data_IF_142553275734
#
_entry.id   IF_142553275734
#
_cell.length_a   1.000
_cell.length_b   1.000
_cell.length_c   1.000
_cell.angle_alpha   90.00
_cell.angle_beta   90.00
_cell.angle_gamma   90.00
#
_symmetry.space_group_name_H-M   'P 1'
#
loop_
_entity.id
_entity.type
_entity.pdbx_description
1 polymer ?
#
# COMPACT_ATOMS: atom_id res chain seq x y z
N UNK A 1 5.88 -16.32 -24.46
CA UNK A 1 5.72 -14.59 -24.36
C UNK A 1 6.23 -14.61 -23.15
N UNK A 2 6.53 -13.15 -22.96
CA UNK A 2 6.71 -12.47 -21.35
C UNK A 2 5.50 -11.96 -21.33
N UNK A 3 4.90 -12.58 -20.05
CA UNK A 3 3.30 -11.65 -19.61
C UNK A 3 4.31 -10.43 -18.80
N UNK A 4 3.24 -8.91 -19.00
CA UNK A 4 4.15 -7.68 -18.78
C UNK A 4 3.22 -7.96 -16.84
N UNK A 5 4.01 -7.39 -16.15
CA UNK A 5 3.60 -7.06 -15.31
C UNK A 5 2.64 -5.67 -14.70
N UNK A 6 1.51 -5.57 -15.17
CA UNK A 6 0.23 -4.22 -14.94
C UNK A 6 0.79 -3.67 -13.97
N UNK A 7 1.49 -4.34 -12.76
CA UNK A 7 1.24 -3.76 -11.39
C UNK A 7 2.52 -3.13 -11.48
N UNK A 8 3.45 -2.82 -12.21
CA UNK A 8 4.88 -1.91 -11.92
C UNK A 8 4.34 -0.90 -13.37
N UNK A 9 3.19 -0.85 -14.14
CA UNK A 9 3.21 0.16 -14.95
C UNK A 9 2.64 1.72 -14.24
N UNK A 10 2.99 2.61 -14.23
CA UNK A 10 2.88 3.87 -13.65
C UNK A 10 1.22 4.22 -14.45
N UNK A 11 -0.03 4.39 -13.68
CA UNK A 11 -1.35 5.09 -13.68
C UNK A 11 -2.24 4.15 -14.15
N UNK A 12 -1.84 2.29 -13.99
CA UNK A 12 -2.41 1.31 -14.09
C UNK A 12 -2.87 1.55 -13.37
N UNK A 13 -4.73 1.35 -13.12
CA UNK A 13 -6.22 1.75 -12.18
C UNK A 13 -6.91 0.77 -12.21
N UNK A 14 -7.69 0.59 -11.47
CA UNK A 14 -9.16 -0.20 -11.47
C UNK A 14 -9.03 -1.86 -10.33
N UNK A 15 -10.24 -2.27 -9.83
CA UNK A 15 -10.40 -3.49 -9.31
C UNK A 15 -9.63 -4.52 -9.48
N UNK A 16 -9.18 -4.87 -10.72
CA UNK A 16 -8.40 -5.91 -11.18
C UNK A 16 -6.96 -5.82 -10.67
N UNK A 17 -6.36 -4.72 -10.84
CA UNK A 17 -5.02 -4.13 -10.75
C UNK A 17 -4.95 -4.23 -8.90
N UNK A 18 -5.93 -3.35 -8.42
CA UNK A 18 -6.02 -3.16 -7.23
C UNK A 18 -6.00 -4.73 -6.05
N UNK A 19 -6.69 -5.63 -6.77
CA UNK A 19 -6.62 -6.99 -6.41
C UNK A 19 -5.46 -8.10 -7.19
N UNK A 20 -4.91 -7.66 -7.68
CA UNK A 20 -3.44 -7.93 -8.32
C UNK A 20 -2.51 -8.04 -7.29
N UNK A 21 -2.92 -6.50 -7.04
CA UNK A 21 -1.44 -6.00 -5.80
C UNK A 21 -1.83 -6.87 -4.70
N UNK A 22 -2.91 -6.67 -4.04
CA UNK A 22 -3.52 -7.43 -2.49
C UNK A 22 -3.16 -9.00 -2.95
N UNK A 23 -3.11 -9.49 -4.09
CA UNK A 23 -2.88 -11.22 -3.86
C UNK A 23 -1.14 -11.00 -3.94
N UNK A 24 -0.08 -10.04 -4.60
CA UNK A 24 0.90 -9.99 -4.60
C UNK A 24 1.78 -10.16 -3.10
N UNK A 25 1.02 -8.77 -2.70
CA UNK A 25 1.19 -9.07 -1.27
C UNK A 25 1.15 -9.73 -0.09
N UNK A 26 -0.08 -10.78 -0.19
CA UNK A 26 -0.32 -11.75 0.22
C UNK A 26 0.33 -12.86 0.51
N UNK A 27 0.84 -12.70 -1.36
CA UNK A 27 1.84 -14.08 -1.11
C UNK A 27 3.24 -14.25 -0.57
N UNK A 28 3.64 -12.94 -0.12
CA UNK A 28 4.86 -12.60 0.70
C UNK A 28 4.32 -12.57 2.41
N UNK A 29 3.05 -12.85 2.68
CA UNK A 29 2.89 -13.00 4.18
C UNK A 29 3.22 -11.89 4.94
N UNK A 30 2.78 -10.41 4.30
CA UNK A 30 3.51 -8.74 4.79
C UNK A 30 2.09 -8.56 5.74
N UNK A 31 1.06 -9.00 5.62
CA UNK A 31 0.20 -8.56 6.07
C UNK A 31 -0.81 -9.95 6.85
N UNK A 32 -0.33 -10.49 7.82
CA UNK A 32 -1.17 -11.83 8.38
C UNK A 32 -2.62 -11.85 8.72
N UNK A 33 -3.73 -10.50 9.37
CA UNK A 33 -4.33 -10.57 9.79
C UNK A 33 -5.65 -10.44 9.29
N UNK A 34 -6.13 -9.67 7.77
CA UNK A 34 -6.84 -8.67 6.85
C UNK A 34 -6.00 -8.02 5.33
N UNK A 35 -5.90 -9.18 4.88
CA UNK A 35 -5.65 -8.46 3.52
C UNK A 35 -6.64 -7.59 2.53
N UNK A 36 -8.02 -8.10 3.25
CA UNK A 36 -9.05 -7.59 3.05
C UNK A 36 -9.37 -6.00 3.13
N UNK A 37 -9.08 -5.55 4.17
CA UNK A 37 -8.48 -4.24 4.70
C UNK A 37 -7.81 -3.66 3.69
N UNK A 38 -6.81 -3.76 3.33
CA UNK A 38 -5.95 -3.41 1.88
C UNK A 38 -6.81 -3.44 0.79
N UNK A 39 -7.64 -4.38 0.63
CA UNK A 39 -8.58 -4.11 -0.49
C UNK A 39 -9.39 -3.17 -0.41
N UNK A 40 -10.08 -2.43 0.92
CA UNK A 40 -10.88 -1.60 1.23
C UNK A 40 -10.43 -0.32 1.15
N UNK A 41 -9.15 0.23 1.68
CA UNK A 41 -8.52 1.15 1.42
C UNK A 41 -8.19 1.39 0.06
N UNK A 42 -8.07 0.61 -0.79
CA UNK A 42 -7.74 0.85 -2.50
C UNK A 42 -9.11 1.54 -2.98
N UNK A 43 -10.39 1.39 -2.46
CA UNK A 43 -11.62 1.44 -3.11
C UNK A 43 -12.12 2.44 -2.44
N UNK A 44 -12.20 2.45 -1.36
CA UNK A 44 -12.51 3.79 -0.81
C UNK A 44 -11.42 5.02 -0.31
N UNK A 45 -10.55 5.22 -0.72
CA UNK A 45 -9.80 6.26 -0.59
C UNK A 45 -9.11 6.61 -2.60
N UNK A 46 -9.32 5.90 -3.05
CA UNK A 46 -9.36 6.48 -4.78
C UNK A 46 -10.50 5.65 -5.91
N UNK A 47 -11.51 5.04 -4.75
CA UNK A 47 -12.27 4.01 -6.45
C UNK A 47 -10.95 3.28 -7.14
N UNK A 48 -10.38 2.86 -6.38
CA UNK A 48 -9.09 1.66 -7.09
C UNK A 48 -8.18 2.84 -8.22
N UNK A 49 -8.11 3.94 -7.43
CA UNK A 49 -7.56 4.89 -8.47
C UNK A 49 -7.97 5.42 -9.73
N UNK A 50 -9.43 4.99 -9.72
CA UNK A 50 -10.23 5.81 -11.20
C UNK A 50 -11.38 7.43 -10.50
N UNK A 51 -10.84 8.56 -11.41
CA UNK A 51 -10.05 8.37 -11.92
C UNK A 51 -8.09 8.73 -11.66
N UNK A 52 -7.38 8.00 -12.51
CA UNK A 52 -5.86 8.24 -12.29
C UNK A 52 -5.91 9.95 -11.75
N UNK A 53 -4.88 10.30 -10.57
CA UNK A 53 -4.30 11.20 -10.44
C UNK A 53 -2.50 11.39 -10.35
N UNK A 54 -1.48 11.07 -10.80
CA UNK A 54 -0.30 11.60 -10.89
C UNK A 54 -0.02 12.26 -9.27
N UNK A 55 0.97 11.50 -8.92
CA UNK A 55 1.75 11.98 -8.01
C UNK A 55 0.56 12.34 -6.78
N UNK A 56 0.16 11.67 -6.43
CA UNK A 56 -0.92 11.47 -5.22
C UNK A 56 -1.63 10.23 -4.36
N UNK A 57 0.21 9.44 -4.32
CA UNK A 57 0.74 8.41 -3.88
C UNK A 57 -0.52 6.91 -4.35
N UNK A 58 -0.73 7.18 -5.51
CA UNK A 58 -1.02 6.01 -6.39
C UNK A 58 -2.40 5.18 -6.02
N UNK A 59 -2.99 4.23 -6.00
CA UNK A 59 -3.79 3.58 -5.46
C UNK A 59 -4.46 3.72 -4.38
N UNK A 60 -3.70 3.50 -3.32
CA UNK A 60 -3.46 3.78 -1.68
C UNK A 60 -3.42 5.35 -1.27
N UNK A 61 -3.60 6.02 -2.20
CA UNK A 61 -3.12 7.67 -1.41
C UNK A 61 -2.21 7.62 -0.82
N UNK A 62 -1.16 6.92 -0.74
CA UNK A 62 -0.22 7.10 0.34
C UNK A 62 0.70 8.51 0.32
N UNK A 63 0.37 9.13 1.94
CA UNK A 63 0.63 10.01 2.04
C UNK A 63 2.38 10.09 1.88
N UNK A 64 3.11 11.60 2.00
CA UNK A 64 4.58 11.55 2.19
C UNK A 64 4.82 11.03 3.41
N UNK A 65 4.09 11.61 4.92
CA UNK A 65 4.57 11.36 6.17
C UNK A 65 4.34 9.49 5.71
N UNK A 66 3.04 9.01 5.67
CA UNK A 66 3.12 8.21 5.47
C UNK A 66 4.71 6.94 4.85
N UNK A 67 4.92 7.89 3.72
CA UNK A 67 5.99 6.92 3.04
C UNK A 67 7.13 7.38 3.98
N UNK A 68 7.50 8.01 4.56
CA UNK A 68 8.68 8.64 5.30
C UNK A 68 8.66 7.82 6.54
N UNK A 69 7.60 7.40 7.10
CA UNK A 69 7.57 6.71 8.15
C UNK A 69 7.96 4.95 8.07
N UNK A 70 7.29 4.79 6.95
CA UNK A 70 7.96 3.24 6.06
C UNK A 70 9.39 3.72 6.14
N UNK A 71 9.79 4.26 5.52
CA UNK A 71 11.38 4.21 4.98
C UNK A 71 12.14 4.42 6.31
N UNK A 72 11.85 5.58 7.34
CA UNK A 72 12.47 4.53 9.10
C UNK A 72 12.35 3.79 9.01
N UNK A 73 11.03 3.26 9.38
CA UNK A 73 10.34 1.72 9.72
C UNK A 73 11.66 0.59 8.79
N UNK A 74 11.87 1.22 7.35
CA UNK A 74 12.34 -0.51 6.74
C UNK A 74 13.98 0.11 7.21
N UNK A 75 14.88 1.24 7.83
CA UNK A 75 15.89 0.97 8.32
C UNK A 75 16.09 0.42 10.11
N UNK A 76 14.45 -0.17 9.97
CA UNK A 76 14.69 -0.69 11.86
C UNK A 76 13.85 -1.91 11.62
N UNK A 77 12.50 -1.45 12.37
CA UNK A 77 11.19 -3.23 12.64
C UNK A 77 10.82 -3.31 11.23
N UNK A 78 11.10 -2.96 9.87
CA UNK A 78 10.75 -3.64 8.87
C UNK A 78 11.08 -4.06 8.01
N UNK A 79 12.71 -4.10 8.38
CA UNK A 79 13.78 -4.12 7.60
C UNK A 79 13.52 -5.61 6.58
N UNK A 80 13.13 -6.45 7.42
CA UNK A 80 12.70 -8.06 6.50
C UNK A 80 11.75 -7.63 5.32
N UNK A 81 10.88 -7.00 5.86
CA UNK A 81 9.75 -6.95 4.91
C UNK A 81 10.21 -5.80 3.81
N UNK A 82 11.07 -5.12 4.26
CA UNK A 82 11.43 -4.35 2.78
C UNK A 82 12.54 -5.09 1.95
N UNK A 83 13.15 -5.82 2.57
CA UNK A 83 14.24 -6.73 1.92
C UNK A 83 12.89 -7.52 0.56
N UNK A 84 11.99 -8.49 1.19
CA UNK A 84 11.20 -8.53 0.66
C UNK A 84 10.94 -7.92 -1.11
N UNK A 85 10.40 -7.03 -0.82
CA UNK A 85 9.79 -5.98 -1.72
C UNK A 85 11.34 -5.69 -2.48
N UNK A 86 12.44 -5.15 -2.01
CA UNK A 86 13.56 -5.36 -2.89
C UNK A 86 13.93 -7.05 -3.69
N UNK A 87 13.80 -7.81 -3.05
CA UNK A 87 14.14 -9.02 -3.70
C UNK A 87 12.78 -9.59 -4.68
N UNK A 88 12.03 -9.53 -4.46
CA UNK A 88 10.66 -9.85 -5.24
C UNK A 88 10.27 -9.12 -6.37
N UNK A 89 9.86 -7.73 -5.91
CA UNK A 89 9.29 -6.87 -6.56
C UNK A 89 10.48 -5.70 -7.19
N UNK A 90 11.49 -5.84 -6.93
CA UNK A 90 12.21 -4.91 -7.53
C UNK A 90 11.92 -3.51 -6.84
N UNK A 91 11.20 -3.27 -5.26
CA UNK A 91 10.59 -2.03 -5.14
C UNK A 91 11.67 -1.90 -3.74
N UNK A 92 12.53 -0.79 -3.58
CA UNK A 92 13.54 -0.40 -2.79
C UNK A 92 12.75 0.77 -1.67
N UNK A 93 11.95 0.22 -0.88
CA UNK A 93 11.16 1.09 -0.31
C UNK A 93 11.60 1.97 0.46
N UNK A 94 12.56 1.75 0.68
CA UNK A 94 13.51 2.74 1.95
C UNK A 94 14.00 3.80 1.16
N UNK A 95 14.37 4.03 0.06
CA UNK A 95 14.39 4.93 -0.79
C UNK A 95 13.64 5.57 -2.31
N UNK A 96 12.57 4.73 -2.20
CA UNK A 96 11.61 5.23 -3.29
C UNK A 96 11.45 6.42 -3.41
N UNK A 97 11.14 7.20 -4.10
CA UNK A 97 10.70 8.11 -4.42
C UNK A 97 9.07 8.25 -4.35
N UNK A 98 8.32 9.42 -4.11
CA UNK A 98 7.18 9.65 -3.58
C UNK A 98 6.44 9.56 -4.68
N UNK A 99 6.61 9.62 -6.46
CA UNK A 99 6.43 9.57 -7.82
C UNK A 99 6.26 8.13 -8.20
N UNK A 100 6.95 7.35 -7.46
CA UNK A 100 7.39 5.91 -8.00
C UNK A 100 6.36 5.06 -7.18
N UNK A 101 4.93 5.86 -6.10
CA UNK A 101 3.56 5.35 -5.67
C UNK A 101 2.91 5.40 -6.74
N UNK A 102 3.07 5.55 -8.18
CA UNK A 102 2.24 5.59 -9.25
C UNK A 102 2.16 5.00 -10.07
N UNK A 103 3.08 3.58 -9.67
CA UNK A 103 3.20 2.17 -9.68
C UNK A 103 2.48 1.74 -8.69
N UNK A 104 1.05 0.85 -9.30
CA UNK A 104 0.39 -0.08 -8.35
C UNK A 104 0.66 -1.65 -7.37
N UNK A 105 1.64 -1.58 -7.99
CA UNK A 105 2.49 -2.72 -6.58
C UNK A 105 3.20 -1.55 -5.61
N UNK A 106 3.94 -0.51 -5.63
CA UNK A 106 4.63 0.30 -5.29
C UNK A 106 3.27 1.11 -3.61
N UNK A 107 2.43 1.61 -4.56
CA UNK A 107 1.65 2.15 -3.59
C UNK A 107 1.11 0.88 -2.56
N UNK A 108 0.83 0.29 -3.13
CA UNK A 108 -0.27 -0.81 -2.41
C UNK A 108 0.77 -1.51 -1.05
N UNK A 109 2.20 -2.06 -1.96
CA UNK A 109 3.38 -2.30 -0.85
C UNK A 109 3.16 -1.03 0.40
N UNK A 110 3.63 -0.11 -0.30
CA UNK A 110 3.87 1.25 0.98
C UNK A 110 3.12 0.80 2.04
N UNK A 111 1.46 1.14 1.41
CA UNK A 111 0.19 1.15 2.59
C UNK A 111 0.60 -0.38 3.29
N UNK A 112 0.93 -1.21 2.68
CA UNK A 112 0.96 -2.73 3.63
C UNK A 112 1.70 -2.49 4.96
N UNK A 113 2.94 -1.98 4.49
CA UNK A 113 4.33 -1.62 5.39
C UNK A 113 3.72 -0.85 6.35
N UNK A 114 2.64 0.65 6.07
CA UNK A 114 2.57 1.55 6.59
C UNK A 114 1.50 1.24 7.60
N UNK A 115 0.99 0.13 7.86
CA UNK A 115 -0.14 -1.00 8.40
C UNK A 115 0.72 -1.36 9.14
N UNK A 116 1.92 -1.96 9.12
CA UNK A 116 3.20 -2.61 9.95
C UNK A 116 3.27 -1.69 10.89
N UNK A 117 3.36 -0.46 10.63
CA UNK A 117 4.30 0.62 11.44
C UNK A 117 2.91 0.81 12.58
N UNK A 118 1.81 0.91 12.60
CA UNK A 118 0.32 0.83 13.32
C UNK A 118 0.55 0.30 14.30
N UNK A 119 0.68 0.24 15.77
CA UNK A 119 0.86 -0.44 16.63
C UNK A 119 -0.69 -0.37 17.28
N UNK A 120 -1.59 -1.16 16.18
CA UNK A 120 -2.69 -1.39 16.85
C UNK A 120 -3.54 -2.48 15.23
N UNK A 121 -4.64 -3.63 16.23
CA UNK A 121 -5.02 -4.40 15.81
C UNK A 121 -6.31 -3.70 14.36
N UNK A 122 -5.79 -4.12 13.62
CA UNK A 122 -6.73 -4.42 12.21
C UNK A 122 -8.35 -5.18 12.65
N UNK A 123 -9.24 -4.13 13.14
CA UNK A 123 -10.53 -4.91 13.46
C UNK A 123 -11.08 -6.01 12.17
N UNK A 124 -12.14 -6.58 11.89
CA UNK A 124 -12.40 -7.57 11.79
C UNK A 124 -13.41 -7.13 11.23
N UNK A 125 -14.43 -6.32 11.62
CA UNK A 125 -15.72 -6.02 11.47
C UNK A 125 -15.57 -4.78 10.82
N UNK A 126 -16.64 -4.20 9.68
CA UNK A 126 -16.74 -2.85 8.99
C UNK A 126 -17.22 -1.33 9.83
N UNK A 127 -17.88 -1.63 10.66
CA UNK A 127 -17.71 -0.47 11.55
C UNK A 127 -16.73 0.16 12.25
N UNK A 128 -15.56 -0.92 13.04
CA UNK A 128 -14.37 -0.47 13.60
C UNK A 128 -13.17 -0.51 12.82
N UNK A 129 -13.65 -0.88 11.68
CA UNK A 129 -12.62 -0.85 10.37
C UNK A 129 -12.58 0.73 9.75
N UNK A 130 -14.21 1.36 10.09
CA UNK A 130 -13.58 2.69 9.58
C UNK A 130 -13.54 3.61 10.82
N UNK A 131 -13.34 3.06 12.09
CA UNK A 131 -12.68 3.59 12.90
C UNK A 131 -10.99 3.88 12.79
N UNK A 132 -10.90 2.93 12.76
CA UNK A 132 -9.44 2.25 12.52
C UNK A 132 -8.75 3.33 11.18
N UNK A 133 -9.44 3.20 9.77
CA UNK A 133 -8.76 4.12 8.85
C UNK A 133 -9.29 5.61 9.07
N UNK A 134 -10.16 5.94 10.28
CA UNK A 134 -10.23 7.44 10.56
C UNK A 134 -8.84 8.52 11.25
N UNK A 135 -8.71 6.93 12.18
CA UNK A 135 -7.67 7.29 13.50
C UNK A 135 -5.88 7.13 12.60
N UNK A 136 -5.62 5.93 12.06
CA UNK A 136 -4.66 6.23 11.58
C UNK A 136 -4.24 6.30 10.12
N UNK A 137 -5.24 6.37 9.64
CA UNK A 137 -5.23 6.12 8.01
C UNK A 137 -5.48 7.36 7.35
N UNK A 138 -6.61 8.07 7.52
CA UNK A 138 -6.76 9.58 7.21
C UNK A 138 -7.19 10.34 8.36
N UNK A 139 -6.00 10.74 9.32
CA UNK A 139 -6.25 11.46 10.32
C UNK A 139 -6.39 12.91 10.24
N UNK A 140 -7.67 13.14 10.80
CA UNK A 140 -8.65 14.77 10.25
C UNK A 140 -7.85 15.74 10.15
N UNK A 141 -7.64 15.85 9.16
CA UNK A 141 -6.30 17.64 8.07
C UNK A 141 -7.20 17.91 6.55
N UNK A 142 -7.73 17.54 6.52
CA UNK A 142 -7.95 18.57 4.90
C UNK A 142 -9.78 18.93 5.13
#
# INVERSE_FOLDING_TARGET
GFSIDHTLIEGNVGSKIAETVVILVKSQNILMEDYSFLRRLAAVQSNDGIPFTPDKGGIWRVTTDQLETVQEACGKSLMSYCNIGQERFNVEMASANYSELDKPLYSGYAMALYLLTVNDIIPMNLTDQAEYWKKFIVPEGN
#
